data_IF_783429565940
#
_entry.id   IF_783429565940
#
_cell.length_a   1.000
_cell.length_b   1.000
_cell.length_c   1.000
_cell.angle_alpha   90.00
_cell.angle_beta   90.00
_cell.angle_gamma   90.00
#
_symmetry.space_group_name_H-M   'P 1'
#
loop_
_entity.id
_entity.type
_entity.pdbx_description
1 polymer ?
#
# COMPACT_ATOMS: atom_id res chain seq x y z
N UNK A 1 -15.99 -21.94 -3.03
CA UNK A 1 -15.06 -22.02 -2.36
C UNK A 1 -15.06 -20.94 -0.99
N UNK A 2 -15.36 -19.27 -1.32
CA UNK A 2 -14.99 -18.70 -0.60
C UNK A 2 -15.61 -18.48 0.69
N UNK A 3 -16.96 -18.73 0.75
CA UNK A 3 -18.23 -18.72 1.91
C UNK A 3 -17.73 -19.77 2.67
N UNK A 4 -17.24 -20.76 2.34
CA UNK A 4 -17.57 -22.07 2.99
C UNK A 4 -16.09 -21.97 3.78
N UNK A 5 -15.10 -21.15 3.66
CA UNK A 5 -13.48 -20.99 4.14
C UNK A 5 -14.13 -20.06 5.06
N UNK A 6 -14.80 -19.09 4.86
CA UNK A 6 -15.15 -17.77 5.74
C UNK A 6 -15.95 -18.21 6.85
N UNK A 7 -16.99 -18.89 6.85
CA UNK A 7 -17.72 -19.33 7.70
C UNK A 7 -17.29 -20.72 8.57
N UNK A 8 -16.04 -21.39 7.60
CA UNK A 8 -14.62 -22.08 8.79
C UNK A 8 -13.80 -21.19 9.35
N UNK A 9 -13.70 -20.47 8.97
CA UNK A 9 -12.33 -19.69 9.69
C UNK A 9 -13.41 -18.97 10.94
N UNK A 10 -14.36 -18.37 10.91
CA UNK A 10 -15.64 -18.04 11.91
C UNK A 10 -15.64 -19.26 13.25
N UNK A 11 -16.01 -20.52 12.55
CA UNK A 11 -16.42 -21.50 13.85
C UNK A 11 -14.91 -21.68 14.82
N UNK A 12 -13.49 -21.58 13.78
CA UNK A 12 -12.39 -21.89 14.09
C UNK A 12 -11.65 -21.04 15.30
N UNK A 13 -12.28 -19.19 15.14
CA UNK A 13 -12.06 -18.28 15.51
C UNK A 13 -12.64 -18.42 17.02
N UNK A 14 -13.90 -18.54 16.88
CA UNK A 14 -14.63 -19.09 17.86
C UNK A 14 -14.06 -20.21 19.03
N UNK A 15 -13.45 -21.55 18.71
CA UNK A 15 -12.94 -22.51 19.11
C UNK A 15 -11.80 -22.03 19.78
N UNK A 16 -10.83 -21.13 18.86
CA UNK A 16 -9.59 -20.84 19.31
C UNK A 16 -9.55 -19.94 20.63
N UNK A 17 -10.48 -18.81 20.57
CA UNK A 17 -11.23 -17.62 21.57
C UNK A 17 -11.97 -18.86 23.36
N UNK A 18 -12.05 -19.85 22.79
CA UNK A 18 -12.98 -20.61 23.44
C UNK A 18 -11.62 -21.72 24.83
N UNK A 19 -10.42 -20.84 24.04
CA UNK A 19 -9.16 -22.28 24.09
C UNK A 19 -9.58 -23.95 24.04
N UNK A 20 -9.93 -23.92 23.12
CA UNK A 20 -10.32 -25.59 22.59
C UNK A 20 -9.12 -26.36 22.46
N UNK A 21 -8.31 -26.07 22.26
CA UNK A 21 -6.52 -26.11 21.40
C UNK A 21 -5.70 -26.42 22.20
N UNK A 22 -5.00 -27.00 23.07
CA UNK A 22 -3.74 -26.87 24.18
C UNK A 22 -2.64 -27.73 23.87
N UNK A 23 -2.40 -28.02 22.39
CA UNK A 23 -1.09 -28.58 21.68
C UNK A 23 -1.03 -28.06 20.67
N UNK A 24 0.17 -28.23 20.07
CA UNK A 24 0.30 -28.14 18.18
C UNK A 24 -0.42 -29.45 17.56
N UNK A 25 -0.45 -30.70 18.64
CA UNK A 25 -1.06 -31.82 17.36
C UNK A 25 -2.50 -31.35 17.21
N UNK A 26 -3.49 -30.91 18.55
CA UNK A 26 -4.83 -30.27 18.50
C UNK A 26 -4.85 -29.20 17.33
N UNK A 27 -3.95 -28.31 17.44
CA UNK A 27 -4.14 -27.00 16.43
C UNK A 27 -3.65 -27.86 14.90
N UNK A 28 -2.69 -28.84 14.90
CA UNK A 28 -2.53 -29.44 13.70
C UNK A 28 -4.16 -30.10 13.22
N UNK A 29 -4.35 -31.12 14.13
CA UNK A 29 -5.78 -31.62 13.32
C UNK A 29 -7.18 -30.46 13.49
N UNK A 30 -6.65 -29.61 14.25
CA UNK A 30 -8.43 -29.18 14.80
C UNK A 30 -8.38 -28.08 14.01
N UNK A 31 -7.20 -27.16 13.30
CA UNK A 31 -7.36 -26.10 12.52
C UNK A 31 -6.63 -26.21 11.28
N UNK A 32 -5.15 -26.58 11.38
CA UNK A 32 -4.78 -26.64 9.88
C UNK A 32 -5.19 -27.79 8.73
N UNK A 33 -5.55 -28.57 9.14
CA UNK A 33 -6.19 -29.86 8.16
C UNK A 33 -7.40 -29.43 7.83
N UNK A 34 -8.03 -28.62 8.57
CA UNK A 34 -9.83 -28.18 8.15
C UNK A 34 -9.75 -27.25 7.44
N UNK A 35 -8.67 -26.70 7.23
CA UNK A 35 -8.43 -25.43 6.77
C UNK A 35 -7.77 -25.97 5.07
N UNK A 36 -6.77 -26.99 5.03
CA UNK A 36 -6.25 -27.30 3.83
C UNK A 36 -7.37 -28.39 3.26
N UNK A 37 -8.50 -28.78 4.01
CA UNK A 37 -9.59 -29.48 3.12
C UNK A 37 -10.42 -28.54 2.37
N UNK A 38 -10.46 -27.37 3.31
CA UNK A 38 -11.52 -26.52 2.66
C UNK A 38 -10.73 -25.24 1.71
N UNK A 39 -9.86 -25.22 1.35
CA UNK A 39 -8.66 -24.80 0.56
C UNK A 39 -8.83 -25.99 -0.71
N UNK A 40 -9.02 -27.35 -0.69
CA UNK A 40 -9.38 -27.94 -1.61
C UNK A 40 -7.92 -29.12 -1.72
N UNK A 41 -7.46 -29.25 -1.00
CA UNK A 41 -6.40 -30.22 -0.65
C UNK A 41 -7.00 -31.42 -0.27
N UNK A 42 -6.67 -32.88 -0.53
CA UNK A 42 -7.29 -33.72 -0.62
C UNK A 42 -5.96 -34.54 0.55
N UNK A 43 -6.36 -33.88 1.80
CA UNK A 43 -5.95 -34.24 3.52
C UNK A 43 -5.88 -35.87 3.49
N UNK A 44 -6.32 -36.52 2.67
CA UNK A 44 -5.95 -38.04 2.94
C UNK A 44 -5.42 -38.51 2.28
N UNK A 45 -4.82 -37.75 1.08
CA UNK A 45 -3.98 -38.20 0.32
C UNK A 45 -2.36 -38.03 0.67
N UNK A 46 -2.10 -39.10 1.23
CA UNK A 46 -0.25 -38.95 2.48
C UNK A 46 0.76 -38.30 0.94
N UNK A 47 0.72 -38.14 -0.43
CA UNK A 47 1.60 -37.87 -0.95
C UNK A 47 1.69 -36.49 -1.69
N UNK A 48 0.46 -35.88 -1.13
CA UNK A 48 -0.30 -34.60 -1.84
C UNK A 48 -0.15 -33.82 -0.31
N UNK A 49 -0.77 -34.00 0.75
CA UNK A 49 -0.96 -33.52 1.61
C UNK A 49 0.19 -34.33 2.88
N UNK A 50 1.82 -33.80 2.67
CA UNK A 50 2.48 -35.29 3.62
C UNK A 50 2.30 -34.73 5.24
N UNK A 51 1.64 -35.21 6.13
CA UNK A 51 2.00 -35.37 7.36
C UNK A 51 3.52 -35.45 7.91
N UNK A 52 4.44 -34.66 8.68
CA UNK A 52 5.74 -34.73 9.24
C UNK A 52 7.02 -35.11 7.98
N UNK A 53 6.44 -34.67 7.02
CA UNK A 53 7.68 -34.42 6.24
C UNK A 53 9.15 -34.34 6.56
N UNK A 54 9.60 -35.23 5.97
CA UNK A 54 11.46 -35.30 6.22
C UNK A 54 12.00 -35.23 5.56
N UNK A 55 12.81 -34.31 5.84
CA UNK A 55 14.27 -33.18 5.53
C UNK A 55 15.26 -33.61 6.23
N UNK A 56 16.65 -34.98 5.66
CA UNK A 56 17.67 -35.47 6.38
C UNK A 56 16.94 -35.85 7.37
N UNK A 57 17.46 -35.74 8.90
CA UNK A 57 16.86 -36.14 10.14
C UNK A 57 15.90 -35.62 10.89
N UNK A 58 15.12 -34.16 10.25
CA UNK A 58 14.27 -33.49 10.92
C UNK A 58 13.41 -33.38 10.35
N UNK A 59 12.35 -33.24 10.45
CA UNK A 59 10.32 -32.83 9.73
C UNK A 59 10.37 -31.79 9.81
N UNK A 60 9.34 -31.42 9.44
CA UNK A 60 8.33 -30.25 9.23
C UNK A 60 6.86 -30.87 9.24
N UNK A 61 6.34 -30.23 9.82
CA UNK A 61 4.70 -30.54 10.40
C UNK A 61 3.90 -31.28 8.99
N UNK A 62 4.01 -30.12 7.80
CA UNK A 62 3.45 -30.21 6.77
C UNK A 62 4.06 -29.57 5.36
N UNK A 63 3.86 -31.03 4.41
CA UNK A 63 4.62 -30.44 3.01
C UNK A 63 3.32 -30.54 2.14
N UNK A 64 2.74 -29.69 1.63
CA UNK A 64 1.75 -29.33 0.29
C UNK A 64 2.22 -30.03 -0.75
N UNK A 65 2.13 -30.69 -1.76
CA UNK A 65 2.76 -31.36 -2.58
C UNK A 65 2.33 -30.98 -3.63
N UNK A 66 3.25 -30.57 -4.75
CA UNK A 66 2.37 -30.74 -6.03
C UNK A 66 3.87 -30.58 -7.22
N UNK A 67 4.01 -31.49 -8.31
CA UNK A 67 3.17 -32.88 -8.58
C UNK A 67 3.37 -33.94 -6.75
N UNK A 68 2.84 -35.20 -7.18
CA UNK A 68 2.85 -35.89 -5.54
C UNK A 68 4.36 -36.36 -5.00
N UNK A 69 4.69 -35.92 -3.96
CA UNK A 69 5.66 -36.16 -3.37
C UNK A 69 6.87 -34.57 -3.37
N UNK A 70 6.31 -33.58 -4.57
CA UNK A 70 7.42 -32.36 -4.73
C UNK A 70 6.89 -31.56 -3.69
N UNK A 71 7.22 -31.14 -2.65
CA UNK A 71 6.60 -29.85 -1.67
C UNK A 71 6.80 -28.85 -2.63
N UNK A 72 5.96 -27.71 -2.53
CA UNK A 72 5.49 -26.59 -3.00
C UNK A 72 5.26 -25.71 -1.49
N UNK A 73 4.34 -26.03 -0.45
CA UNK A 73 4.38 -25.15 0.39
C UNK A 73 5.20 -26.27 1.46
N UNK A 74 5.74 -25.80 2.54
CA UNK A 74 6.13 -26.19 3.86
C UNK A 74 5.32 -25.14 4.71
N UNK A 75 4.51 -26.25 6.02
CA UNK A 75 4.03 -25.77 6.85
C UNK A 75 4.03 -26.26 7.93
N UNK A 76 5.07 -25.21 9.02
CA UNK A 76 5.53 -25.80 10.70
C UNK A 76 4.06 -25.08 11.34
N UNK A 77 3.71 -26.12 12.62
CA UNK A 77 2.32 -25.21 13.31
C UNK A 77 3.12 -25.75 14.65
N UNK A 78 2.72 -24.80 15.52
CA UNK A 78 3.23 -24.45 16.89
C UNK A 78 2.23 -24.32 17.94
N UNK A 79 2.70 -24.38 19.41
CA UNK A 79 1.49 -24.18 20.23
C UNK A 79 1.03 -23.08 20.08
N UNK A 80 -0.06 -22.70 20.27
CA UNK A 80 -0.80 -21.08 20.35
C UNK A 80 -0.16 -20.15 21.23
N UNK A 81 -0.01 -19.31 21.19
CA UNK A 81 1.06 -18.06 20.70
C UNK A 81 2.44 -18.24 20.97
N UNK A 82 2.73 -19.52 20.30
CA UNK A 82 4.28 -19.58 20.53
C UNK A 82 5.00 -19.92 18.52
N UNK A 83 4.29 -18.77 18.07
CA UNK A 83 4.52 -18.85 16.36
C UNK A 83 5.77 -17.83 16.34
N UNK A 84 7.30 -18.29 16.65
CA UNK A 84 8.48 -17.23 17.19
C UNK A 84 9.39 -17.33 16.53
N UNK A 85 10.69 -16.83 16.73
CA UNK A 85 12.00 -16.22 15.67
C UNK A 85 12.20 -18.15 15.63
N UNK A 86 12.15 -18.64 16.72
CA UNK A 86 12.94 -19.88 16.75
C UNK A 86 12.14 -20.74 15.74
N UNK A 87 10.69 -20.94 15.59
CA UNK A 87 10.30 -21.60 14.31
C UNK A 87 10.30 -21.33 13.09
N UNK A 88 10.80 -19.93 13.07
CA UNK A 88 11.20 -19.35 11.76
C UNK A 88 12.57 -19.80 11.11
N UNK A 89 13.30 -19.64 12.07
CA UNK A 89 14.41 -20.26 11.84
C UNK A 89 14.80 -21.96 11.37
N UNK A 90 13.73 -22.64 11.99
CA UNK A 90 13.97 -23.91 11.43
C UNK A 90 12.99 -24.05 10.07
N UNK A 91 11.87 -23.56 10.14
CA UNK A 91 11.63 -23.73 8.93
C UNK A 91 12.17 -23.19 7.38
N UNK A 92 12.33 -22.38 7.70
CA UNK A 92 13.68 -21.64 6.68
C UNK A 92 14.70 -22.67 6.43
N UNK A 93 15.37 -23.26 7.10
CA UNK A 93 16.34 -24.43 6.95
C UNK A 93 16.15 -25.46 6.72
N UNK A 94 14.77 -26.18 6.57
CA UNK A 94 13.53 -26.94 5.41
C UNK A 94 13.89 -26.39 4.03
N UNK A 95 13.04 -24.80 4.09
CA UNK A 95 12.64 -24.54 2.84
C UNK A 95 14.00 -24.54 1.90
N UNK A 96 15.26 -23.94 2.71
CA UNK A 96 16.46 -23.40 1.45
C UNK A 96 17.12 -25.61 1.29
N UNK A 97 17.07 -26.12 1.99
CA UNK A 97 17.50 -27.30 1.54
C UNK A 97 16.52 -28.36 0.94
N UNK A 98 14.92 -28.16 0.65
CA UNK A 98 14.01 -28.53 -0.56
C UNK A 98 14.29 -27.56 -0.95
N UNK A 99 14.53 -26.35 -1.86
CA UNK A 99 14.00 -25.34 -2.71
C UNK A 99 12.96 -25.05 -2.72
N UNK A 100 12.32 -24.77 -1.40
CA UNK A 100 10.86 -24.42 -1.64
C UNK A 100 10.40 -23.21 -1.54
N UNK A 101 10.39 -22.61 -2.23
CA UNK A 101 9.78 -20.77 -1.83
C UNK A 101 9.05 -20.45 -1.06
N UNK A 102 7.64 -21.12 -0.78
CA UNK A 102 6.89 -20.44 0.15
C UNK A 102 6.93 -21.32 1.43
N UNK A 103 6.95 -20.29 2.60
CA UNK A 103 6.81 -21.30 3.73
C UNK A 103 5.60 -20.37 4.86
N UNK A 104 5.38 -21.23 5.84
CA UNK A 104 3.94 -20.78 6.67
C UNK A 104 4.55 -21.36 7.93
N UNK A 105 4.32 -20.57 8.95
CA UNK A 105 4.48 -20.60 10.16
C UNK A 105 2.91 -20.51 10.77
N UNK A 106 2.40 -21.16 11.97
CA UNK A 106 1.30 -21.03 12.07
C UNK A 106 1.29 -21.90 13.62
N UNK A 107 0.12 -21.09 14.74
CA UNK A 107 -0.11 -21.20 15.95
C UNK A 107 -1.38 -21.57 15.84
N UNK A 108 -1.60 -22.16 14.91
CA UNK A 108 -3.52 -22.09 14.69
C UNK A 108 -4.38 -20.94 14.31
N UNK A 109 -3.58 -19.83 15.11
CA UNK A 109 -4.45 -18.48 15.19
C UNK A 109 -3.63 -17.39 14.25
N UNK A 110 -2.74 -17.03 14.65
CA UNK A 110 -1.66 -16.64 13.44
C UNK A 110 -1.43 -16.93 12.30
N UNK A 111 -1.46 -17.06 11.32
CA UNK A 111 -0.61 -17.62 10.00
C UNK A 111 0.36 -16.17 9.50
N UNK A 112 1.71 -17.28 9.12
CA UNK A 112 2.27 -16.11 8.69
C UNK A 112 3.16 -16.75 7.72
N UNK A 113 3.16 -15.88 6.36
CA UNK A 113 3.68 -15.91 5.08
C UNK A 113 5.25 -15.53 4.81
N UNK A 114 5.81 -16.86 4.64
CA UNK A 114 7.66 -16.32 4.14
C UNK A 114 8.06 -16.80 2.98
N UNK A 115 8.58 -15.64 2.23
CA UNK A 115 9.26 -15.90 0.41
C UNK A 115 10.46 -16.60 1.10
N UNK A 116 10.59 -18.14 1.22
CA UNK A 116 11.95 -18.24 1.57
C UNK A 116 13.40 -17.99 0.64
N UNK A 117 13.07 -18.11 -0.65
CA UNK A 117 14.25 -17.87 -1.34
C UNK A 117 14.51 -16.55 -1.61
N UNK A 118 13.77 -15.72 -0.89
CA UNK A 118 13.89 -14.27 -1.06
C UNK A 118 15.64 -14.00 0.20
N UNK A 119 16.02 -12.40 -0.14
CA UNK A 119 16.70 -11.82 0.12
C UNK A 119 16.24 -11.26 1.39
N UNK A 120 17.14 -11.20 2.63
CA UNK A 120 17.21 -10.54 3.92
C UNK A 120 17.42 -11.36 5.05
N UNK A 121 16.62 -10.71 6.30
CA UNK A 121 16.69 -11.80 7.75
C UNK A 121 15.26 -12.92 7.20
N UNK A 122 14.91 -13.48 8.17
CA UNK A 122 13.48 -14.55 8.05
C UNK A 122 12.30 -13.03 8.62
N UNK A 123 12.59 -12.43 9.17
CA UNK A 123 11.76 -11.48 9.43
C UNK A 123 11.43 -10.47 8.48
N UNK A 124 12.49 -9.86 7.44
CA UNK A 124 12.12 -9.46 6.13
C UNK A 124 11.49 -10.29 5.08
N UNK A 125 11.62 -11.12 5.36
CA UNK A 125 10.81 -12.31 4.04
C UNK A 125 9.24 -12.30 4.49
N UNK A 126 9.25 -12.10 5.58
CA UNK A 126 7.68 -12.17 5.87
C UNK A 126 6.45 -10.95 4.66
N UNK A 127 6.12 -11.88 3.96
CA UNK A 127 5.37 -10.84 3.18
C UNK A 127 3.75 -11.24 3.45
N UNK A 128 3.26 -11.85 4.31
CA UNK A 128 2.09 -11.87 4.94
C UNK A 128 2.16 -12.36 5.96
N UNK A 129 0.93 -12.06 6.59
CA UNK A 129 0.16 -12.27 8.10
C UNK A 129 -1.17 -12.59 8.54
N UNK A 130 -2.07 -13.16 8.87
CA UNK A 130 -3.16 -13.02 9.46
C UNK A 130 -3.44 -13.78 10.72
N UNK A 131 -4.55 -12.88 11.05
CA UNK A 131 -5.17 -13.54 13.02
C UNK A 131 -6.27 -13.98 12.54
N UNK A 132 -6.26 -15.18 12.88
CA UNK A 132 -7.95 -15.66 12.54
C UNK A 132 -8.76 -15.40 13.40
N UNK A 133 -8.79 -14.34 14.53
CA UNK A 133 -9.23 -14.14 15.75
C UNK A 133 -9.01 -12.49 15.51
N UNK A 134 -8.68 -11.82 15.23
CA UNK A 134 -8.75 -10.18 15.63
C UNK A 134 -8.91 -9.84 14.10
N UNK A 135 -8.08 -10.61 12.97
CA UNK A 135 -8.29 -9.76 11.27
C UNK A 135 -10.68 -10.19 10.77
N UNK A 136 -10.89 -9.55 9.76
CA UNK A 136 -12.18 -9.80 9.48
C UNK A 136 -12.01 -11.10 8.46
N UNK A 137 -13.13 -12.48 9.20
CA UNK A 137 -12.99 -13.60 8.44
C UNK A 137 -12.81 -13.68 7.21
N UNK A 138 -13.57 -12.78 6.48
CA UNK A 138 -13.53 -12.58 5.22
C UNK A 138 -12.12 -12.49 4.12
N UNK A 139 -11.26 -11.55 4.95
CA UNK A 139 -9.87 -11.15 5.04
C UNK A 139 -8.95 -11.99 4.88
N UNK A 140 -9.16 -13.26 6.62
CA UNK A 140 -8.11 -14.38 6.43
C UNK A 140 -8.24 -15.49 5.71
N UNK A 141 -9.88 -15.86 4.88
CA UNK A 141 -10.25 -16.47 4.06
C UNK A 141 -9.42 -16.10 2.65
N UNK A 142 -9.37 -14.77 2.38
CA UNK A 142 -8.30 -14.40 1.47
C UNK A 142 -7.48 -14.51 0.94
N UNK A 143 -7.04 -14.12 2.28
CA UNK A 143 -5.35 -14.40 2.35
C UNK A 143 -4.88 -15.89 2.47
N UNK A 144 -5.71 -16.98 3.21
CA UNK A 144 -5.24 -18.26 3.15
C UNK A 144 -5.45 -18.79 1.76
N UNK A 145 -6.38 -18.49 0.83
CA UNK A 145 -6.82 -19.13 -0.41
C UNK A 145 -6.05 -18.82 -1.71
N UNK A 146 -5.43 -17.01 -1.44
CA UNK A 146 -4.63 -16.53 -1.92
C UNK A 146 -3.32 -17.54 -2.05
N UNK A 147 -2.96 -18.05 -0.76
CA UNK A 147 -1.33 -18.76 -1.00
C UNK A 147 -1.43 -20.12 -1.30
N UNK A 148 -2.74 -20.27 -0.39
CA UNK A 148 -2.82 -21.98 -0.13
C UNK A 148 -4.07 -22.64 -1.14
N UNK A 149 -4.45 -21.78 -1.41
CA UNK A 149 -5.62 -22.61 -2.38
C UNK A 149 -4.90 -24.12 -3.74
N UNK A 150 -5.90 -25.63 -3.47
CA UNK A 150 -4.62 -26.12 -4.31
C UNK A 150 -4.36 -26.04 -6.15
N UNK A 151 -5.60 -25.07 -6.00
CA UNK A 151 -5.57 -24.59 -7.77
C UNK A 151 -4.00 -23.77 -8.06
N UNK A 152 -4.37 -22.49 -7.09
CA UNK A 152 -3.28 -21.69 -7.29
C UNK A 152 -1.91 -22.24 -7.08
N UNK A 153 -1.89 -22.77 -6.05
CA UNK A 153 0.11 -24.01 -5.75
C UNK A 153 -0.11 -24.71 -6.92
N UNK A 154 -0.67 -25.79 -7.39
CA UNK A 154 -0.65 -26.66 -8.68
C UNK A 154 -0.52 -25.91 -10.24
N UNK A 155 -1.10 -24.60 -10.19
CA UNK A 155 -0.73 -23.69 -11.07
C UNK A 155 0.74 -22.89 -11.52
N UNK A 156 1.28 -22.63 -10.07
CA UNK A 156 1.95 -21.47 -10.00
C UNK A 156 1.75 -20.13 -9.67
N UNK A 157 0.48 -20.05 -9.89
CA UNK A 157 0.44 -18.27 -9.08
C UNK A 157 0.32 -17.82 -7.94
N UNK A 158 0.31 -19.33 -6.93
CA UNK A 158 0.37 -18.85 -5.22
C UNK A 158 1.47 -18.47 -5.43
N UNK A 159 2.91 -19.52 -5.94
CA UNK A 159 3.59 -18.90 -5.72
C UNK A 159 4.38 -17.35 -6.14
N UNK A 160 3.88 -16.94 -7.53
CA UNK A 160 4.35 -15.68 -8.41
C UNK A 160 3.81 -14.30 -7.42
N UNK A 161 2.50 -15.31 -6.88
CA UNK A 161 1.96 -13.92 -5.65
C UNK A 161 2.26 -13.45 -5.00
N UNK A 162 3.40 -14.61 -3.81
CA UNK A 162 4.01 -14.52 -2.80
C UNK A 162 4.94 -13.73 -3.16
N UNK A 163 5.77 -13.98 -4.31
CA UNK A 163 7.04 -13.42 -5.16
C UNK A 163 7.06 -12.02 -5.27
N UNK A 164 5.91 -11.68 -6.02
CA UNK A 164 5.26 -10.13 -6.01
C UNK A 164 4.94 -9.45 -4.66
N UNK A 165 3.89 -10.02 -3.89
CA UNK A 165 3.59 -9.69 -2.64
C UNK A 165 4.89 -9.62 -1.59
N UNK A 166 6.38 -10.19 -2.05
CA UNK A 166 7.14 -10.43 -1.15
C UNK A 166 8.02 -9.12 -1.35
N UNK A 167 8.34 -8.70 -2.66
CA UNK A 167 9.14 -7.52 -3.71
C UNK A 167 8.34 -6.60 -3.38
N UNK A 168 7.46 -6.50 -3.19
CA UNK A 168 6.63 -4.91 -3.05
C UNK A 168 6.96 -4.61 -1.25
N UNK A 169 6.84 -5.59 -0.40
CA UNK A 169 6.76 -5.70 1.41
C UNK A 169 8.41 -5.16 1.59
N UNK A 170 8.99 -5.67 1.00
CA UNK A 170 10.73 -5.23 0.45
C UNK A 170 10.78 -3.76 0.40
N UNK A 171 10.25 -3.44 -0.72
CA UNK A 171 10.71 -2.03 -1.51
C UNK A 171 9.61 -0.87 -0.33
N UNK A 172 8.74 -1.50 0.22
CA UNK A 172 8.16 -0.94 0.76
C UNK A 172 9.42 -0.06 2.53
N UNK A 173 9.59 -1.58 3.07
CA UNK A 173 10.29 -1.32 4.40
C UNK A 173 11.38 -0.98 3.78
N UNK A 174 12.22 -0.93 2.32
CA UNK A 174 13.29 -0.22 2.28
C UNK A 174 12.94 1.24 2.19
N UNK A 175 11.97 1.64 1.17
CA UNK A 175 11.44 2.89 1.50
C UNK A 175 11.58 3.73 3.30
N UNK A 176 10.64 3.00 3.95
CA UNK A 176 10.40 3.42 5.37
C UNK A 176 11.78 3.57 6.09
N UNK A 177 12.61 2.78 5.85
CA UNK A 177 13.85 3.07 6.52
C UNK A 177 14.59 4.20 6.28
N UNK A 178 14.54 4.83 5.12
CA UNK A 178 15.04 6.12 4.72
C UNK A 178 14.16 6.86 5.09
N UNK A 179 12.74 7.13 5.85
CA UNK A 179 12.01 8.30 6.33
C UNK A 179 12.33 9.29 7.01
N UNK A 180 13.37 8.57 8.16
CA UNK A 180 13.97 9.26 9.38
C UNK A 180 14.98 10.48 8.79
N UNK A 181 15.96 9.49 7.81
CA UNK A 181 16.99 10.35 6.80
C UNK A 181 16.78 11.67 5.85
N UNK A 182 15.58 11.06 5.00
CA UNK A 182 14.96 12.17 4.29
C UNK A 182 14.26 13.32 4.93
N UNK A 183 13.67 12.55 5.86
CA UNK A 183 12.92 13.57 6.88
C UNK A 183 13.87 15.12 7.36
N UNK A 184 14.75 14.63 8.02
CA UNK A 184 16.22 15.33 9.15
C UNK A 184 16.50 16.30 7.52
N UNK A 185 16.86 15.58 6.24
CA UNK A 185 17.21 16.02 5.18
C UNK A 185 16.52 17.23 4.81
N UNK A 186 15.14 17.16 4.57
CA UNK A 186 13.85 18.15 4.63
C UNK A 186 13.74 19.18 5.63
N UNK A 187 14.05 19.02 6.83
CA UNK A 187 14.17 20.04 7.68
C UNK A 187 15.36 20.55 7.88
N UNK A 188 16.59 20.18 7.82
CA UNK A 188 18.10 21.00 7.78
C UNK A 188 18.12 22.27 6.93
N UNK A 189 17.35 21.85 5.51
CA UNK A 189 17.14 22.82 4.29
C UNK A 189 16.20 22.89 4.12
N UNK A 190 14.77 23.25 4.26
CA UNK A 190 13.59 23.52 3.75
C UNK A 190 13.69 24.09 2.63
N UNK A 191 13.92 22.93 1.61
CA UNK A 191 13.08 23.51 0.21
C UNK A 191 11.65 24.67 -0.11
N UNK A 192 12.04 25.41 -0.88
CA UNK A 192 11.28 26.33 -0.93
C UNK A 192 9.63 26.27 -1.13
N UNK A 193 9.69 24.27 -1.71
CA UNK A 193 8.63 23.88 -1.86
C UNK A 193 7.61 23.79 -0.46
N UNK A 194 8.65 22.84 0.89
CA UNK A 194 8.23 22.91 1.78
C UNK A 194 7.94 23.99 2.59
N UNK A 195 8.82 24.96 2.79
CA UNK A 195 8.61 26.14 2.99
C UNK A 195 6.91 26.89 2.81
N UNK A 196 7.06 26.96 1.16
CA UNK A 196 6.00 27.13 1.56
C UNK A 196 4.60 26.38 1.49
N UNK A 197 4.22 25.21 1.77
CA UNK A 197 3.21 24.23 2.06
C UNK A 197 3.68 24.68 3.31
N UNK A 198 3.90 25.05 4.32
CA UNK A 198 4.04 24.88 5.55
C UNK A 198 3.30 26.08 5.81
N UNK A 199 3.79 27.55 4.97
CA UNK A 199 3.34 28.82 5.15
C UNK A 199 1.49 28.99 4.83
N UNK A 200 1.05 28.19 3.50
CA UNK A 200 0.16 28.03 3.09
C UNK A 200 -1.01 27.30 4.00
N UNK A 201 -0.59 26.29 4.64
CA UNK A 201 -1.27 25.44 5.72
C UNK A 201 -1.72 26.60 7.18
N UNK A 202 -0.79 26.82 7.94
CA UNK A 202 -0.39 28.14 8.90
C UNK A 202 -1.37 29.48 7.91
N UNK A 203 -1.34 29.82 7.04
CA UNK A 203 -2.24 30.95 6.75
C UNK A 203 -3.47 30.56 6.50
N UNK A 204 -3.77 29.51 6.07
CA UNK A 204 -5.05 28.52 5.78
C UNK A 204 -5.99 28.62 6.81
N UNK A 205 -5.31 28.06 8.70
CA UNK A 205 -5.66 28.16 9.43
C UNK A 205 -5.90 29.38 10.42
N UNK A 206 -4.86 29.98 10.22
CA UNK A 206 -4.99 31.85 11.49
C UNK A 206 -5.83 32.93 10.19
N UNK A 207 -5.92 32.62 8.88
CA UNK A 207 -5.88 33.78 8.58
C UNK A 207 -4.92 34.79 7.67
N UNK A 208 -3.55 34.51 8.57
CA UNK A 208 -2.66 35.24 8.43
C UNK A 208 -1.42 34.45 7.51
N UNK A 209 -0.93 35.35 6.79
CA UNK A 209 0.59 34.90 6.44
C UNK A 209 1.60 34.87 6.90
N UNK A 210 1.95 33.61 7.72
CA UNK A 210 3.36 33.99 8.81
C UNK A 210 4.38 34.88 7.95
N UNK A 211 5.76 34.72 8.61
CA UNK A 211 7.09 35.70 7.99
C UNK A 211 8.15 34.36 7.47
N UNK A 212 8.12 34.25 6.28
CA UNK A 212 9.27 32.94 5.66
C UNK A 212 10.28 32.88 6.73
N UNK A 213 11.03 33.95 7.18
CA UNK A 213 12.12 33.45 7.64
C UNK A 213 11.85 32.98 9.06
N UNK A 214 11.58 33.47 9.79
CA UNK A 214 10.36 32.60 11.13
C UNK A 214 10.15 31.01 10.99
N UNK A 215 9.24 31.32 9.59
CA UNK A 215 8.59 29.87 9.32
C UNK A 215 9.67 28.81 9.16
N UNK A 216 10.88 29.40 8.16
CA UNK A 216 12.02 28.55 7.84
C UNK A 216 12.95 27.82 9.62
N UNK A 217 13.01 28.84 10.08
CA UNK A 217 14.11 28.68 11.48
C UNK A 217 12.81 27.75 12.50
N UNK A 218 11.65 28.10 12.53
CA UNK A 218 11.01 27.10 12.93
C UNK A 218 10.85 25.32 12.50
N UNK A 219 10.68 25.46 11.39
CA UNK A 219 10.87 24.08 10.71
C UNK A 219 12.57 23.41 10.76
N UNK A 220 13.71 24.27 10.67
CA UNK A 220 14.85 24.16 11.18
C UNK A 220 15.12 23.41 13.11
N UNK A 221 14.42 24.13 13.47
CA UNK A 221 14.42 24.09 15.26
C UNK A 221 13.71 22.50 15.50
N UNK A 222 13.17 22.10 14.61
CA UNK A 222 12.20 20.76 14.62
C UNK A 222 13.52 19.46 14.42
N UNK A 223 14.12 19.73 13.87
CA UNK A 223 15.10 18.72 13.87
C UNK A 223 15.83 18.39 14.61
N UNK A 224 16.19 19.13 15.98
CA UNK A 224 16.90 18.51 17.13
C UNK A 224 15.71 17.96 18.41
N UNK A 225 14.20 17.69 18.23
CA UNK A 225 13.52 18.04 19.44
C UNK A 225 13.09 16.26 19.19
N UNK A 226 13.35 15.29 18.17
CA UNK A 226 12.87 14.58 18.18
C UNK A 226 13.99 13.15 18.07
N UNK A 227 14.47 12.62 19.44
CA UNK A 227 14.28 11.30 19.21
C UNK A 227 12.85 10.79 18.83
N UNK A 228 13.05 10.41 17.83
CA UNK A 228 11.58 9.66 17.13
C UNK A 228 11.93 7.87 18.18
N UNK A 229 10.90 8.66 18.65
CA UNK A 229 10.36 6.87 19.14
C UNK A 229 10.43 5.91 17.66
N UNK A 230 10.90 4.81 17.96
CA UNK A 230 10.62 3.97 16.60
C UNK A 230 8.92 3.87 16.51
N UNK A 231 8.34 4.42 15.12
CA UNK A 231 7.01 4.82 15.16
C UNK A 231 6.60 3.23 14.81
N UNK A 232 5.77 3.16 15.79
CA UNK A 232 5.43 1.70 16.35
C UNK A 232 4.27 1.69 14.94
N UNK A 233 5.56 0.13 15.01
CA UNK A 233 5.03 -0.52 13.57
C UNK A 233 3.79 -0.39 13.55
N UNK A 234 3.41 0.06 12.25
CA UNK A 234 1.79 -0.08 12.09
C UNK A 234 1.39 -1.26 12.23
N UNK A 235 0.16 -0.94 12.93
CA UNK A 235 -0.56 -2.47 13.32
C UNK A 235 -0.66 -3.65 12.00
N UNK A 236 0.08 -4.44 11.63
CA UNK A 236 0.10 -5.21 10.16
C UNK A 236 -0.80 -5.26 9.89
N UNK A 237 -1.45 -4.23 9.26
CA UNK A 237 -2.64 -4.88 8.22
C UNK A 237 -2.41 -5.51 7.32
N UNK A 238 -2.75 -7.31 7.14
CA UNK A 238 -2.63 -7.44 5.70
C UNK A 238 -3.08 -6.70 4.67
N UNK A 239 -1.76 -6.97 3.46
CA UNK A 239 -2.09 -6.67 2.52
C UNK A 239 -3.96 -6.54 2.21
N UNK A 240 -4.46 -5.25 1.82
CA UNK A 240 -5.81 -5.10 1.50
C UNK A 240 -6.03 -5.78 0.61
N UNK A 241 -6.55 -7.43 0.49
CA UNK A 241 -7.05 -8.01 -0.14
C UNK A 241 -8.49 -7.21 -0.59
N UNK A 242 -8.91 -6.35 -1.51
CA UNK A 242 -9.49 -5.61 -2.39
C UNK A 242 -10.32 -7.31 -2.55
N UNK A 243 -11.61 -7.40 -1.88
CA UNK A 243 -12.75 -8.67 -2.10
C UNK A 243 -13.35 -8.56 -3.50
N UNK A 244 -12.42 -7.46 -4.69
CA UNK A 244 -13.50 -7.36 -5.74
C UNK A 244 -12.26 -7.58 -6.45
N UNK A 245 -12.35 -8.39 -7.95
CA UNK A 245 -11.72 -8.11 -8.49
C UNK A 245 -11.95 -6.73 -9.05
N UNK A 246 -11.31 -5.69 -9.32
CA UNK A 246 -11.19 -4.15 -9.52
C UNK A 246 -11.35 -4.54 -11.67
N UNK A 247 -12.19 -4.89 -11.57
CA UNK A 247 -12.82 -4.00 -13.32
C UNK A 247 -12.43 -2.78 -13.60
N UNK A 248 -11.45 -2.92 -14.52
CA UNK A 248 -10.36 -1.97 -14.71
C UNK A 248 -11.18 -0.30 -15.14
N UNK A 249 -12.51 -0.27 -14.61
CA UNK A 249 -12.92 0.61 -15.45
C UNK A 249 -13.55 1.55 -14.13
N UNK A 250 -13.19 1.32 -12.71
CA UNK A 250 -14.33 1.85 -11.60
C UNK A 250 -13.65 3.29 -10.87
N UNK A 251 -12.28 3.27 -10.88
CA UNK A 251 -11.49 3.77 -10.45
C UNK A 251 -10.14 4.69 -11.28
N UNK A 252 -10.40 4.87 -12.78
CA UNK A 252 -9.76 5.65 -13.29
C UNK A 252 -9.79 7.33 -12.90
N UNK A 253 -9.33 8.16 -13.24
CA UNK A 253 -9.40 9.55 -12.82
C UNK A 253 -9.66 10.15 -14.30
N UNK A 254 -10.95 10.85 -13.92
CA UNK A 254 -11.77 11.29 -14.88
C UNK A 254 -12.49 13.11 -14.37
N UNK A 255 -13.00 13.44 -15.84
CA UNK A 255 -13.29 14.87 -15.74
C UNK A 255 -14.15 14.86 -16.38
N UNK A 256 -15.27 15.15 -15.61
CA UNK A 256 -16.68 15.76 -16.52
C UNK A 256 -17.15 16.84 -16.63
N UNK A 257 -17.03 17.94 -17.72
CA UNK A 257 -17.12 18.73 -18.39
C UNK A 257 -18.30 19.31 -19.41
N UNK A 258 -19.28 19.97 -19.51
CA UNK A 258 -20.02 20.07 -20.06
C UNK A 258 -21.21 18.83 -20.96
N UNK A 259 -21.27 18.31 -19.75
CA UNK A 259 -22.09 17.00 -19.89
C UNK A 259 -21.45 15.62 -20.44
N UNK A 260 -19.66 15.98 -20.74
CA UNK A 260 -19.14 14.87 -21.35
C UNK A 260 -18.15 14.51 -20.45
N UNK A 261 -17.86 12.95 -20.06
CA UNK A 261 -17.17 12.40 -18.95
C UNK A 261 -15.79 12.00 -19.45
N UNK A 262 -14.62 12.53 -19.79
CA UNK A 262 -13.15 11.58 -20.24
C UNK A 262 -12.74 11.04 -19.38
N UNK A 263 -11.70 10.05 -19.31
CA UNK A 263 -10.97 9.26 -18.34
C UNK A 263 -9.49 9.40 -18.74
N UNK A 264 -8.72 9.46 -17.57
CA UNK A 264 -7.42 9.75 -17.88
C UNK A 264 -6.52 8.88 -16.96
N UNK A 265 -5.32 8.90 -17.45
CA UNK A 265 -4.13 7.61 -16.98
C UNK A 265 -3.65 8.12 -15.29
N UNK A 266 -3.79 9.16 -15.09
CA UNK A 266 -3.42 9.48 -13.99
C UNK A 266 -3.77 11.08 -13.71
N UNK A 267 -4.21 11.10 -12.32
CA UNK A 267 -4.34 12.91 -11.73
C UNK A 267 -4.08 14.00 -12.23
N UNK A 268 -2.35 13.72 -12.46
CA UNK A 268 -1.51 15.04 -13.02
C UNK A 268 -2.34 15.04 -14.75
N UNK A 269 -3.52 14.16 -15.44
CA UNK A 269 -3.74 14.55 -16.57
C UNK A 269 -5.22 14.95 -16.37
N UNK A 270 -5.57 14.77 -15.70
CA UNK A 270 -6.92 15.44 -15.12
C UNK A 270 -6.60 16.99 -15.25
N UNK A 271 -6.22 16.98 -13.91
CA UNK A 271 -5.63 18.73 -13.71
C UNK A 271 -5.23 19.36 -14.94
N UNK A 272 -4.00 18.83 -15.74
CA UNK A 272 -3.59 19.76 -16.67
C UNK A 272 -5.21 19.72 -17.87
N UNK A 273 -5.49 18.66 -18.11
CA UNK A 273 -7.03 18.70 -18.75
C UNK A 273 -8.12 19.69 -18.48
N UNK A 274 -8.19 19.75 -17.41
CA UNK A 274 -8.98 21.18 -16.65
C UNK A 274 -8.82 22.50 -17.05
N UNK A 275 -7.31 22.80 -16.65
CA UNK A 275 -6.92 23.99 -17.20
C UNK A 275 -6.36 24.15 -18.45
N UNK A 276 -6.55 23.29 -19.42
CA UNK A 276 -6.49 23.14 -20.67
C UNK A 276 -7.95 23.47 -21.43
N UNK A 277 -9.11 22.73 -20.89
CA UNK A 277 -10.16 23.18 -21.02
C UNK A 277 -11.03 24.86 -20.94
N UNK A 278 -10.53 25.46 -19.75
CA UNK A 278 -10.78 26.43 -19.71
C UNK A 278 -9.96 27.77 -19.84
N UNK A 279 -8.67 27.10 -20.39
CA UNK A 279 -8.16 28.00 -21.11
C UNK A 279 -8.35 28.27 -22.54
N UNK A 280 -8.68 27.16 -22.94
CA UNK A 280 -9.66 27.32 -24.64
C UNK A 280 -11.22 28.01 -24.71
N UNK A 281 -11.45 27.50 -23.41
CA UNK A 281 -12.94 28.80 -23.60
C UNK A 281 -13.04 30.14 -23.04
N UNK A 282 -11.89 30.53 -22.61
CA UNK A 282 -11.73 31.65 -22.12
C UNK A 282 -10.21 32.30 -22.06
N UNK A 283 -9.75 32.81 -23.62
CA UNK A 283 -8.07 33.22 -23.57
C UNK A 283 -7.54 34.00 -22.51
N UNK A 284 -8.22 34.98 -21.41
CA UNK A 284 -8.36 35.52 -20.07
C UNK A 284 -7.83 34.40 -19.14
N UNK A 285 -8.14 33.58 -19.32
CA UNK A 285 -8.51 32.77 -17.61
C UNK A 285 -6.75 32.61 -17.05
N UNK A 286 -6.21 32.07 -17.91
CA UNK A 286 -4.39 31.71 -17.34
C UNK A 286 -4.31 33.27 -17.08
N UNK A 287 -4.42 34.25 -17.34
CA UNK A 287 -3.47 35.68 -16.73
C UNK A 287 -4.53 35.77 -15.52
N UNK A 288 -5.51 35.68 -15.64
CA UNK A 288 -6.85 35.62 -14.42
C UNK A 288 -6.30 35.03 -13.28
N UNK A 289 -6.28 33.60 -13.55
CA UNK A 289 -5.55 32.52 -12.63
C UNK A 289 -4.19 32.91 -11.91
N UNK A 290 -3.31 33.46 -12.68
CA UNK A 290 -2.21 33.32 -12.52
C UNK A 290 -2.00 34.83 -11.74
N UNK A 291 -3.01 35.96 -11.76
CA UNK A 291 -2.98 37.00 -11.13
C UNK A 291 -3.38 37.19 -9.44
N UNK A 292 -4.79 35.91 -9.78
CA UNK A 292 -5.70 36.04 -8.36
C UNK A 292 -4.64 35.07 -7.51
N UNK A 293 -3.85 33.86 -8.31
CA UNK A 293 -3.75 32.64 -7.09
C UNK A 293 -2.30 32.55 -7.93
N UNK A 294 -1.56 32.88 -6.91
CA UNK A 294 0.10 33.21 -6.86
C UNK A 294 0.65 33.01 -5.78
N UNK A 295 1.81 31.92 -5.14
CA UNK A 295 2.63 31.77 -4.35
C UNK A 295 3.30 33.30 -4.44
N UNK A 296 4.32 33.45 -3.00
CA UNK A 296 4.84 34.65 -2.66
C UNK A 296 6.38 34.66 -3.70
N UNK A 297 6.48 33.69 -3.58
CA UNK A 297 8.04 33.16 -4.93
C UNK A 297 7.48 32.62 -6.24
N UNK A 298 6.76 32.05 -6.62
CA UNK A 298 6.15 31.23 -7.59
C UNK A 298 4.57 31.24 -8.28
N UNK A 299 4.39 31.46 -9.46
CA UNK A 299 2.84 31.13 -10.40
C UNK A 299 2.91 29.83 -10.26
N UNK A 300 1.54 29.56 -10.13
CA UNK A 300 1.17 27.65 -10.67
C UNK A 300 0.57 27.95 -12.07
N UNK A 301 0.60 29.07 -12.49
CA UNK A 301 0.52 29.21 -13.91
C UNK A 301 0.92 30.38 -14.06
N UNK A 302 2.00 30.33 -15.32
CA UNK A 302 3.02 31.54 -16.42
C UNK A 302 3.29 31.37 -17.11
N UNK A 303 3.95 32.06 -18.38
CA UNK A 303 4.25 32.36 -19.36
C UNK A 303 5.62 31.42 -19.43
N UNK A 304 6.75 31.43 -18.05
CA UNK A 304 8.13 30.23 -18.60
C UNK A 304 8.37 29.67 -17.44
N UNK A 305 8.61 28.53 -17.39
CA UNK A 305 8.57 27.34 -16.48
C UNK A 305 9.50 27.90 -15.56
N UNK A 306 10.48 28.96 -15.79
CA UNK A 306 11.35 29.42 -14.45
C UNK A 306 10.42 30.31 -13.41
N UNK A 307 9.16 30.49 -13.90
CA UNK A 307 8.72 31.73 -13.00
C UNK A 307 7.42 30.47 -12.29
N UNK A 308 7.04 29.57 -12.78
CA UNK A 308 6.56 28.25 -12.04
C UNK A 308 7.60 27.73 -10.62
N UNK A 309 8.92 27.85 -10.92
CA UNK A 309 9.81 26.99 -10.13
C UNK A 309 11.17 27.60 -10.01
N UNK A 310 10.57 28.74 -9.38
CA UNK A 310 12.09 29.53 -9.31
C UNK A 310 13.08 29.27 -8.15
N UNK A 311 14.33 29.15 -8.81
CA UNK A 311 15.65 28.42 -8.52
C UNK A 311 15.41 26.58 -8.24
N UNK A 312 14.37 26.05 -8.62
CA UNK A 312 14.51 24.63 -9.26
C UNK A 312 14.04 23.94 -10.44
N UNK A 313 15.28 24.30 -10.76
CA UNK A 313 15.19 24.23 -12.26
C UNK A 313 14.42 22.13 -12.59
N UNK A 314 15.28 21.53 -11.75
CA UNK A 314 15.11 19.88 -11.58
C UNK A 314 13.54 19.89 -11.95
N UNK A 315 12.81 20.70 -11.23
CA UNK A 315 11.09 20.65 -11.33
C UNK A 315 10.34 21.30 -12.78
N UNK A 316 11.28 21.67 -13.13
CA UNK A 316 10.59 22.23 -14.69
C UNK A 316 10.09 21.02 -15.56
N UNK A 317 10.90 20.00 -16.09
CA UNK A 317 9.81 18.96 -16.17
C UNK A 317 8.56 18.64 -15.10
N UNK A 318 8.15 18.95 -14.44
CA UNK A 318 6.95 18.79 -13.76
C UNK A 318 5.97 19.79 -14.60
N UNK A 319 6.03 20.33 -15.36
CA UNK A 319 5.30 21.20 -15.96
C UNK A 319 4.50 20.74 -17.41
N UNK A 320 3.09 21.39 -17.25
CA UNK A 320 2.85 20.75 -19.00
C UNK A 320 1.39 22.16 -19.39
N UNK A 321 2.33 22.14 -20.79
CA UNK A 321 1.59 23.48 -21.56
C UNK A 321 0.58 23.34 -21.95
N UNK A 322 -0.23 24.67 -21.67
CA UNK A 322 -1.23 25.31 -22.02
C UNK A 322 -1.81 25.67 -22.81
N UNK A 323 -3.09 25.93 -23.32
CA UNK A 323 -3.22 27.20 -24.89
C UNK A 323 -2.49 28.74 -24.59
N UNK A 324 -2.37 28.80 -25.21
CA UNK A 324 -2.08 30.93 -25.49
C UNK A 324 -0.69 30.86 -25.05
N UNK A 325 0.35 29.30 -24.68
CA UNK A 325 1.46 30.13 -24.63
C UNK A 325 2.01 29.89 -22.89
N UNK A 326 0.91 29.14 -22.19
CA UNK A 326 1.12 29.49 -20.85
C UNK A 326 1.73 28.04 -20.59
N UNK A 327 2.35 27.69 -19.15
CA UNK A 327 2.63 26.45 -18.74
C UNK A 327 2.00 26.27 -17.27
N UNK A 328 1.72 25.09 -17.08
CA UNK A 328 0.90 24.68 -15.54
C UNK A 328 2.19 23.96 -14.44
N UNK A 329 1.78 24.15 -13.44
CA UNK A 329 2.84 23.81 -12.67
C UNK A 329 2.31 22.58 -12.25
N UNK A 330 3.00 21.11 -12.27
CA UNK A 330 2.19 20.37 -11.86
C UNK A 330 2.45 19.45 -10.72
N UNK A 331 3.64 19.89 -10.16
CA UNK A 331 4.02 19.21 -9.11
C UNK A 331 3.60 19.43 -7.81
N UNK A 332 2.69 18.77 -7.30
CA UNK A 332 1.61 18.84 -6.31
C UNK A 332 0.54 17.93 -5.85
N UNK A 333 0.43 17.34 -4.78
CA UNK A 333 -0.45 16.00 -4.59
C UNK A 333 -1.81 16.03 -5.20
N UNK A 334 -2.41 15.31 -5.30
CA UNK A 334 -3.59 14.60 -5.88
C UNK A 334 -4.56 16.09 -4.58
N UNK A 335 -4.75 16.23 -3.54
CA UNK A 335 -5.37 16.84 -3.18
C UNK A 335 -5.42 18.36 -3.22
N UNK A 336 -4.04 18.65 -3.48
CA UNK A 336 -3.67 20.08 -4.08
C UNK A 336 -3.62 20.27 -5.53
N UNK A 337 -3.77 19.26 -6.15
CA UNK A 337 -4.66 19.49 -7.56
C UNK A 337 -6.14 19.79 -7.88
N UNK A 338 -6.88 19.26 -7.04
CA UNK A 338 -8.52 19.48 -7.06
C UNK A 338 -8.73 20.77 -6.06
N UNK A 339 -8.14 21.04 -4.86
CA UNK A 339 -8.06 22.66 -4.62
C UNK A 339 -7.96 23.37 -5.21
N UNK A 340 -6.57 23.50 -6.21
CA UNK A 340 -6.60 24.33 -7.29
C UNK A 340 -7.62 24.51 -8.56
N UNK A 341 -7.97 22.71 -8.77
CA UNK A 341 -9.17 23.12 -9.87
C UNK A 341 -10.56 23.79 -9.08
N UNK A 342 -10.93 23.95 -7.69
CA UNK A 342 -12.06 24.64 -7.26
C UNK A 342 -11.36 26.35 -7.30
N UNK A 343 -10.26 26.47 -7.42
CA UNK A 343 -9.83 28.13 -7.37
C UNK A 343 -9.91 28.51 -8.93
N UNK A 344 -10.04 27.22 -9.96
CA UNK A 344 -10.09 27.59 -11.39
C UNK A 344 -10.96 27.67 -11.83
N UNK A 345 -12.09 26.88 -11.31
CA UNK A 345 -14.06 26.81 -11.33
C UNK A 345 -14.75 28.40 -10.90
N UNK A 346 -13.72 28.84 -9.71
CA UNK A 346 -13.92 30.10 -8.93
C UNK A 346 -13.56 31.07 -10.07
N UNK A 347 -12.25 31.23 -10.95
CA UNK A 347 -11.93 32.20 -12.08
C UNK A 347 -13.14 32.03 -13.43
N UNK A 348 -12.92 31.19 -13.47
CA UNK A 348 -13.93 30.83 -14.69
C UNK A 348 -15.26 30.95 -14.58
N UNK A 349 -15.85 31.40 -13.27
CA UNK A 349 -17.26 31.43 -12.86
C UNK A 349 -18.25 30.19 -13.28
N UNK A 350 -17.39 28.83 -13.06
CA UNK A 350 -17.99 27.70 -12.79
C UNK A 350 -18.46 27.11 -11.54
N UNK A 351 -19.52 26.26 -10.88
CA UNK A 351 -19.93 25.77 -10.02
C UNK A 351 -18.63 24.11 -10.20
N UNK A 352 -17.75 24.02 -8.95
CA UNK A 352 -17.29 23.34 -8.96
C UNK A 352 -18.10 21.92 -8.59
N UNK A 353 -18.26 20.57 -8.94
CA UNK A 353 -19.00 19.71 -8.37
C UNK A 353 -20.81 19.29 -9.19
N UNK A 354 -20.85 20.74 -10.00
CA UNK A 354 -22.13 20.62 -10.96
C UNK A 354 -21.82 20.85 -12.07
N UNK A 355 -20.64 21.90 -12.49
CA UNK A 355 -20.51 22.34 -13.94
C UNK A 355 -19.18 21.80 -14.34
N UNK A 356 -18.67 21.43 -13.50
CA UNK A 356 -17.21 20.68 -13.66
C UNK A 356 -16.88 19.94 -12.34
N UNK A 357 -16.88 18.43 -12.76
CA UNK A 357 -16.46 17.64 -11.79
C UNK A 357 -15.17 16.89 -12.05
N UNK A 358 -14.27 16.24 -11.32
CA UNK A 358 -13.03 15.76 -11.18
C UNK A 358 -13.35 14.47 -10.29
N UNK A 359 -12.80 13.32 -11.01
CA UNK A 359 -12.40 11.81 -9.73
C UNK A 359 -10.65 12.31 -10.06
N UNK A 360 -9.91 12.56 -9.28
CA UNK A 360 -8.58 12.64 -8.60
C UNK A 360 -8.53 11.66 -7.81
N UNK A 361 -7.71 10.02 -7.69
CA UNK A 361 -8.01 9.55 -6.81
C UNK A 361 -6.48 9.90 -5.50
N UNK A 362 -7.31 10.64 -4.58
CA UNK A 362 -6.63 10.49 -2.90
C UNK A 362 -6.03 9.63 -2.35
N UNK A 363 -5.11 9.09 -2.26
CA UNK A 363 -4.68 7.60 -1.79
C UNK A 363 -5.27 7.99 -0.17
N UNK A 364 -5.72 7.33 0.02
CA UNK A 364 -6.24 7.46 1.66
C UNK A 364 -5.01 6.83 2.53
N UNK A 365 -4.47 8.29 3.03
CA UNK A 365 -4.48 8.46 4.01
C UNK A 365 -5.28 8.16 4.92
N UNK A 366 -5.68 6.95 5.29
CA UNK A 366 -6.26 6.87 6.96
C UNK A 366 -5.42 7.08 7.95
N UNK A 367 -5.45 8.22 8.27
CA UNK A 367 -5.27 8.38 9.58
C UNK A 367 -6.54 9.65 10.13
N UNK A 368 -7.20 8.55 11.56
CA UNK A 368 -7.58 8.90 12.44
C UNK A 368 -7.86 7.44 12.99
#
# INVERSE_FOLDING_TARGET
MSKRLTSRIEDLAERIGAGSFRSEAEISRGVVTPVFHDLGWPVFEVQIVVPEFRIGTRKVDYALCHPPGKPAVLVEVKDLGKADGRGERQLFEYCFHEGVPVAVLTDGRTWSFFFSTGQGSYKERRFAQVDLVEDPYSTSAAVLARYLAIGDVRSGEARKRAQDDYESARFQQQAASEYASVWRKLLSGPEAFLLELFLEEVEGVTGVRPDSDRAAEFIRSQTGSHEMEPIPRPPKEPPKVDPRPRTPTEDLPFLTFDGKTETFRSGTDVFAAVFSKLAALDPGFCRQYSDKHRGSKRRYVARSKELLYPGASHLEGQSRRLPGGWWLATHCSNAGKVKRVRKACEVAGLEFGRDLIVHIPTGSRKGD
#
